data_IF_431095298036
#
_entry.id   IF_431095298036
#
_cell.length_a   1.000
_cell.length_b   1.000
_cell.length_c   1.000
_cell.angle_alpha   90.00
_cell.angle_beta   90.00
_cell.angle_gamma   90.00
#
_symmetry.space_group_name_H-M   'P 1'
#
loop_
_entity.id
_entity.type
_entity.pdbx_description
1 polymer ?
#
# COMPACT_ATOMS: atom_id res chain seq x y z
N UNK A 1 21.99 -6.06 16.20
CA UNK A 1 20.97 -7.44 15.46
C UNK A 1 20.95 -6.70 14.31
N UNK A 2 21.90 -7.55 13.42
CA UNK A 2 21.91 -7.36 12.04
C UNK A 2 20.36 -7.22 11.67
N UNK A 3 19.99 -6.22 10.81
CA UNK A 3 18.64 -6.10 10.46
C UNK A 3 18.54 -6.46 8.92
N UNK A 4 17.83 -7.79 8.91
CA UNK A 4 17.89 -8.88 7.92
C UNK A 4 17.26 -8.31 6.82
N UNK A 5 17.63 -7.67 5.87
CA UNK A 5 16.52 -7.28 4.89
C UNK A 5 15.85 -8.12 4.48
N UNK A 6 14.40 -7.56 4.18
CA UNK A 6 13.10 -8.69 3.71
C UNK A 6 13.53 -8.73 2.01
N UNK A 7 12.59 -9.37 1.37
CA UNK A 7 12.82 -10.20 0.18
C UNK A 7 11.27 -9.41 -0.18
N UNK A 8 11.43 -9.66 -2.25
CA UNK A 8 10.67 -9.32 -2.98
C UNK A 8 10.25 -10.48 -3.76
N UNK A 9 9.59 -11.19 -4.01
CA UNK A 9 9.40 -12.81 -4.56
C UNK A 9 7.97 -11.78 -5.78
N UNK A 10 8.81 -12.07 -6.86
CA UNK A 10 7.64 -11.86 -8.23
C UNK A 10 7.56 -13.03 -9.03
N UNK A 11 6.41 -13.53 -8.96
CA UNK A 11 6.15 -14.59 -10.22
C UNK A 11 6.24 -14.38 -11.34
N UNK A 12 6.90 -15.84 -12.44
CA UNK A 12 7.41 -15.03 -13.51
C UNK A 12 5.91 -14.30 -13.96
N UNK A 13 4.82 -14.66 -14.09
CA UNK A 13 4.14 -14.16 -15.28
C UNK A 13 2.96 -12.87 -14.34
N UNK A 14 3.77 -12.09 -13.53
CA UNK A 14 3.31 -11.15 -12.61
C UNK A 14 4.38 -9.79 -13.61
N UNK A 15 3.08 -9.15 -14.09
CA UNK A 15 3.27 -7.56 -14.63
C UNK A 15 3.17 -6.68 -13.76
N UNK A 16 4.41 -6.32 -13.19
CA UNK A 16 5.06 -5.49 -11.96
C UNK A 16 5.33 -4.35 -12.44
N UNK A 17 4.52 -3.03 -12.30
CA UNK A 17 4.74 -1.43 -12.62
C UNK A 17 5.51 -1.09 -11.32
N UNK A 18 6.40 -0.10 -12.16
CA UNK A 18 8.29 0.45 -11.31
C UNK A 18 7.82 0.82 -10.08
N UNK A 19 6.55 1.42 -9.96
CA UNK A 19 6.06 2.39 -8.95
C UNK A 19 5.54 1.17 -7.73
N UNK A 20 4.94 0.03 -8.22
CA UNK A 20 4.51 -1.12 -7.21
C UNK A 20 6.35 -1.84 -6.87
N UNK A 21 6.51 -2.19 -7.66
CA UNK A 21 8.06 -2.58 -7.18
C UNK A 21 8.81 -1.76 -6.23
N UNK A 22 8.51 -0.14 -6.45
CA UNK A 22 9.73 0.38 -5.74
C UNK A 22 9.10 0.51 -4.12
N UNK A 23 7.80 0.66 -3.88
CA UNK A 23 6.82 0.60 -3.35
C UNK A 23 7.46 -1.14 -2.31
N UNK A 24 7.28 -2.47 -2.92
CA UNK A 24 7.57 -3.64 -2.20
C UNK A 24 8.97 -3.32 -1.52
N UNK A 25 10.01 -2.75 -2.63
CA UNK A 25 11.39 -2.65 -2.42
C UNK A 25 11.53 -1.93 -0.64
N UNK A 26 10.54 -0.36 -0.46
CA UNK A 26 10.47 -0.12 0.51
C UNK A 26 10.18 -0.77 1.91
N UNK A 27 8.92 -2.02 2.04
CA UNK A 27 8.60 -2.85 3.06
C UNK A 27 9.88 -3.56 3.14
N UNK A 28 10.53 -3.98 2.12
CA UNK A 28 11.98 -5.19 2.04
C UNK A 28 13.28 -4.37 3.03
N UNK A 29 13.13 -2.99 2.98
CA UNK A 29 13.93 -2.79 3.50
C UNK A 29 13.40 -2.16 5.18
N UNK A 30 12.45 -2.16 5.22
CA UNK A 30 11.77 -2.61 6.76
C UNK A 30 11.44 -3.65 7.16
N UNK A 31 12.40 -4.80 6.64
CA UNK A 31 12.15 -6.31 6.84
C UNK A 31 11.12 -7.11 6.48
N UNK A 32 10.15 -6.58 5.97
CA UNK A 32 9.00 -7.82 5.61
C UNK A 32 9.45 -8.88 4.48
N UNK A 33 8.66 -9.66 4.38
CA UNK A 33 8.66 -10.35 2.83
C UNK A 33 7.47 -9.67 1.90
N UNK A 34 7.39 -9.68 0.72
CA UNK A 34 7.05 -9.08 -0.46
C UNK A 34 6.53 -9.77 -1.03
N UNK A 35 5.58 -10.44 -1.56
CA UNK A 35 4.96 -11.69 -2.71
C UNK A 35 4.51 -10.96 -3.50
N UNK A 36 4.35 -10.49 -4.65
CA UNK A 36 3.49 -10.17 -5.86
C UNK A 36 2.29 -11.19 -6.01
N UNK A 37 1.04 -10.71 -6.34
CA UNK A 37 0.48 -11.79 -6.77
C UNK A 37 -0.39 -11.71 -8.25
N UNK A 38 -0.47 -12.96 -8.79
CA UNK A 38 -0.73 -12.78 -9.82
C UNK A 38 -2.22 -12.18 -10.22
N UNK A 39 -3.02 -11.28 -10.68
CA UNK A 39 -4.05 -11.25 -11.14
C UNK A 39 -4.67 -12.67 -12.13
N UNK A 40 -5.91 -12.99 -11.22
CA UNK A 40 -6.54 -14.21 -11.92
C UNK A 40 -6.97 -13.80 -12.69
N UNK A 41 -7.14 -14.71 -14.06
CA UNK A 41 -7.67 -14.40 -15.06
C UNK A 41 -9.35 -14.94 -15.12
N UNK A 42 -10.32 -14.59 -14.23
CA UNK A 42 -11.71 -14.81 -13.85
C UNK A 42 -12.33 -14.05 -13.31
N UNK A 43 -13.55 -13.85 -14.11
CA UNK A 43 -14.47 -12.77 -13.88
C UNK A 43 -15.39 -13.11 -12.61
N UNK A 44 -14.52 -12.58 -11.25
CA UNK A 44 -14.95 -12.14 -9.87
C UNK A 44 -13.97 -12.45 -8.98
N UNK A 45 -12.29 -12.48 -9.25
CA UNK A 45 -11.39 -12.29 -8.30
C UNK A 45 -10.85 -11.02 -8.21
N UNK A 46 -11.06 -10.51 -6.79
CA UNK A 46 -10.46 -9.10 -6.23
C UNK A 46 -9.12 -9.36 -6.10
N UNK A 47 -8.19 -8.64 -7.36
CA UNK A 47 -6.74 -9.15 -6.88
C UNK A 47 -6.61 -8.14 -6.34
N UNK A 48 -5.95 -8.80 -5.00
CA UNK A 48 -4.98 -7.70 -4.44
C UNK A 48 -3.78 -7.73 -4.75
N UNK A 49 -2.77 -6.45 -4.40
CA UNK A 49 -1.64 -6.51 -5.49
C UNK A 49 -0.84 -7.50 -4.80
N UNK A 50 -0.54 -7.59 -3.84
CA UNK A 50 0.34 -8.09 -2.59
C UNK A 50 -0.05 -9.03 -1.65
N UNK A 51 0.66 -9.98 -1.51
CA UNK A 51 0.93 -10.83 0.04
C UNK A 51 2.16 -9.93 0.84
N UNK A 52 2.28 -9.82 2.08
CA UNK A 52 3.27 -9.41 2.60
C UNK A 52 2.84 -10.20 4.26
N UNK A 53 3.85 -10.51 4.29
CA UNK A 53 4.48 -11.42 5.69
C UNK A 53 2.79 -12.65 5.89
N UNK A 54 2.22 -13.23 4.95
CA UNK A 54 0.86 -14.30 5.07
C UNK A 54 0.10 -13.29 4.71
N UNK A 55 -0.13 -11.82 4.75
CA UNK A 55 -1.72 -10.92 4.86
C UNK A 55 -1.38 -10.45 3.53
N UNK A 56 -2.82 -9.93 3.03
CA UNK A 56 -3.25 -9.77 1.57
C UNK A 56 -2.99 -8.04 1.30
N UNK A 57 -2.41 -7.37 0.64
CA UNK A 57 -2.68 -6.38 0.50
C UNK A 57 -2.82 -5.07 -0.72
N UNK A 58 -3.53 -4.35 -0.69
CA UNK A 58 -3.65 -3.41 -1.99
C UNK A 58 -2.75 -2.24 -1.98
N UNK A 59 -1.87 -2.19 -3.01
CA UNK A 59 -1.28 -1.13 -2.80
C UNK A 59 -1.87 0.59 -3.94
N UNK A 60 -1.86 1.38 -3.69
CA UNK A 60 -2.21 2.87 -4.14
C UNK A 60 -1.00 3.66 -4.05
N UNK A 61 -0.25 3.65 -5.00
CA UNK A 61 0.91 5.14 -5.32
C UNK A 61 0.06 6.15 -5.87
N UNK A 62 0.15 7.42 -5.15
CA UNK A 62 -0.74 8.20 -5.49
C UNK A 62 0.04 9.32 -6.36
N UNK A 63 -0.98 10.13 -7.30
CA UNK A 63 -0.47 10.77 -7.90
C UNK A 63 -1.99 11.94 -7.91
N UNK A 64 -1.57 13.03 -6.56
CA UNK A 64 -2.40 13.77 -6.62
C UNK A 64 -2.19 14.71 -5.46
N UNK A 65 -2.65 16.08 -5.94
CA UNK A 65 -2.74 17.33 -4.59
C UNK A 65 -4.04 17.33 -3.68
N UNK A 66 -5.14 17.19 -3.78
CA UNK A 66 -6.77 16.84 -3.05
C UNK A 66 -6.87 15.76 -2.04
N UNK A 67 -6.83 15.82 -0.76
CA UNK A 67 -7.03 15.37 -0.04
C UNK A 67 -8.74 14.42 -0.46
N UNK A 68 -9.82 15.08 -1.16
CA UNK A 68 -10.58 14.18 -1.34
C UNK A 68 -10.55 13.08 -2.17
N UNK A 69 -9.29 13.19 -3.18
CA UNK A 69 -8.96 12.30 -3.99
C UNK A 69 -8.39 10.71 -3.55
N UNK A 70 -8.06 10.94 -2.42
CA UNK A 70 -7.17 10.64 -0.88
C UNK A 70 -8.09 9.73 -1.03
N UNK A 71 -9.28 10.26 -0.11
CA UNK A 71 -10.44 9.26 0.53
C UNK A 71 -10.83 8.38 -0.69
N UNK A 72 -10.90 9.12 -1.77
CA UNK A 72 -11.69 8.13 -2.82
C UNK A 72 -10.59 7.05 -3.15
N UNK A 73 -9.34 6.86 -3.03
CA UNK A 73 -8.74 6.17 -3.24
C UNK A 73 -8.97 4.77 -2.17
N UNK A 74 -8.64 5.46 -1.17
CA UNK A 74 -8.70 4.42 -0.10
C UNK A 74 -9.86 3.93 -0.17
N UNK A 75 -10.97 4.12 -0.45
CA UNK A 75 -12.31 3.37 -0.37
C UNK A 75 -12.36 2.35 -1.57
N UNK A 76 -11.70 2.87 -2.57
CA UNK A 76 -11.32 1.95 -3.71
C UNK A 76 -10.95 0.80 -3.16
N UNK A 77 -9.66 0.99 -2.63
CA UNK A 77 -8.75 -0.02 -2.42
C UNK A 77 -9.24 -0.96 -1.49
N UNK A 78 -10.12 -0.58 -0.66
CA UNK A 78 -11.04 -1.72 0.47
C UNK A 78 -11.94 -2.57 -0.37
N UNK A 79 -12.43 -2.57 -1.51
CA UNK A 79 -13.24 -3.33 -2.64
C UNK A 79 -12.53 -4.51 -2.74
N UNK A 80 -10.59 -4.12 -3.24
CA UNK A 80 -9.75 -5.24 -3.08
C UNK A 80 -8.80 -5.90 -1.72
N UNK A 81 -9.00 -5.14 -0.73
CA UNK A 81 -8.19 -6.23 0.00
C UNK A 81 -8.58 -5.40 1.62
N UNK A 82 -8.76 -5.62 2.52
CA UNK A 82 -9.24 -5.21 3.96
C UNK A 82 -7.83 -4.26 4.52
N UNK A 83 -6.98 -4.84 3.63
CA UNK A 83 -5.12 -3.94 4.12
C UNK A 83 -4.93 -3.11 3.10
N UNK A 84 -4.32 -1.80 2.94
CA UNK A 84 -3.83 -1.18 2.39
C UNK A 84 -2.58 -0.33 2.72
N UNK A 85 -2.05 -0.15 1.43
CA UNK A 85 -0.67 0.57 1.52
C UNK A 85 -0.94 1.93 0.59
N UNK A 86 -1.14 2.90 0.76
CA UNK A 86 -0.90 4.22 0.35
C UNK A 86 0.38 4.95 0.29
N UNK A 87 0.92 5.02 -0.87
CA UNK A 87 2.52 5.41 -1.66
C UNK A 87 2.31 7.20 -2.01
N UNK A 88 2.71 7.56 -1.09
CA UNK A 88 2.59 9.26 -1.27
C UNK A 88 3.53 10.08 -2.13
N UNK A 89 4.80 9.37 -2.29
CA UNK A 89 6.10 9.69 -2.98
C UNK A 89 5.65 10.66 -4.26
N UNK A 90 4.46 10.17 -5.24
CA UNK A 90 4.52 10.78 -6.07
C UNK A 90 3.74 11.80 -6.28
N UNK A 91 3.08 12.06 -4.64
CA UNK A 91 1.77 13.37 -4.83
C UNK A 91 2.91 14.58 -4.75
N UNK A 92 2.35 15.65 -5.28
CA UNK A 92 2.69 16.64 -5.20
C UNK A 92 1.59 17.79 -4.17
N UNK A 93 1.93 18.85 -4.03
CA UNK A 93 0.67 19.78 -3.34
C UNK A 93 0.47 19.68 -1.81
N UNK A 94 0.36 18.79 -1.85
CA UNK A 94 0.10 18.00 -0.01
C UNK A 94 1.37 17.54 0.67
N UNK A 95 1.56 18.07 1.68
CA UNK A 95 2.22 17.72 3.08
C UNK A 95 2.12 16.23 3.48
N UNK A 96 3.17 15.63 4.00
CA UNK A 96 2.55 14.44 3.87
C UNK A 96 2.01 13.66 5.85
N UNK A 97 1.92 14.68 6.55
CA UNK A 97 1.52 15.36 7.47
C UNK A 97 0.12 15.48 7.61
N UNK A 98 -0.59 16.38 6.36
CA UNK A 98 -1.92 16.33 6.19
C UNK A 98 -2.32 15.09 5.87
N UNK A 99 -1.96 14.20 4.45
CA UNK A 99 -1.91 12.98 4.18
C UNK A 99 -2.27 12.26 5.51
N UNK A 100 -1.44 12.07 6.42
CA UNK A 100 -1.35 11.28 7.30
C UNK A 100 -2.64 11.45 8.50
N UNK A 101 -2.82 12.55 8.72
CA UNK A 101 -4.33 13.05 9.35
C UNK A 101 -5.25 12.60 9.04
N UNK A 102 -5.29 12.85 7.41
CA UNK A 102 -6.67 12.07 6.44
C UNK A 102 -6.72 10.35 6.79
N UNK A 103 -5.51 10.11 6.62
CA UNK A 103 -5.42 8.70 6.55
C UNK A 103 -6.28 8.38 8.18
N UNK A 104 -4.92 8.54 9.32
CA UNK A 104 -5.76 8.38 10.22
C UNK A 104 -7.26 8.29 10.90
N UNK A 105 -7.88 9.93 10.48
CA UNK A 105 -9.28 9.45 10.47
C UNK A 105 -10.30 8.65 9.97
N UNK A 106 -9.44 8.61 8.23
CA UNK A 106 -10.08 7.08 7.58
C UNK A 106 -10.13 5.89 8.47
N UNK A 107 -9.10 5.90 8.84
CA UNK A 107 -8.57 4.50 9.13
C UNK A 107 -9.84 4.13 11.18
N UNK A 108 -10.18 5.49 11.34
CA UNK A 108 -11.31 5.15 12.40
C UNK A 108 -12.47 5.12 12.19
N UNK A 109 -12.93 5.69 11.13
CA UNK A 109 -14.21 5.96 10.12
C UNK A 109 -14.37 4.68 9.40
N UNK A 110 -13.33 3.74 8.86
CA UNK A 110 -13.34 2.68 8.20
C UNK A 110 -13.79 1.78 8.55
N UNK A 111 -14.83 0.90 9.39
CA UNK A 111 -14.54 0.32 9.49
C UNK A 111 -13.90 -1.57 9.34
N UNK A 112 -14.45 -1.77 7.88
CA UNK A 112 -13.49 -2.48 7.34
C UNK A 112 -12.68 -2.60 7.14
N UNK A 113 -11.30 -1.39 6.93
CA UNK A 113 -10.30 -1.19 7.14
C UNK A 113 -8.98 -1.77 8.37
N UNK A 114 -8.79 -2.89 8.09
CA UNK A 114 -7.85 -3.88 9.45
C UNK A 114 -6.74 -3.33 9.09
N UNK A 115 -5.96 -3.09 8.09
CA UNK A 115 -4.73 -2.12 8.49
C UNK A 115 -4.32 -1.16 7.44
N UNK A 116 -3.69 -0.04 7.28
CA UNK A 116 -3.14 0.85 6.84
C UNK A 116 -1.93 1.33 7.23
N UNK A 117 -0.87 1.14 6.09
CA UNK A 117 0.11 1.56 6.05
C UNK A 117 -0.03 2.99 4.79
N UNK A 118 1.15 3.75 5.56
CA UNK A 118 1.37 5.08 4.91
C UNK A 118 2.70 5.18 4.46
N UNK A 119 3.77 5.28 2.83
CA UNK A 119 4.65 5.26 2.93
C UNK A 119 4.69 6.70 2.29
N UNK A 120 5.40 7.56 2.87
CA UNK A 120 5.30 8.75 3.38
C UNK A 120 6.56 9.37 1.67
N UNK A 121 6.44 10.67 1.33
CA UNK A 121 7.38 11.32 -0.01
C UNK A 121 8.71 10.59 0.45
N UNK A 122 9.14 11.01 1.41
CA UNK A 122 11.06 10.53 1.79
C UNK A 122 10.82 9.15 1.69
N UNK A 123 9.94 8.44 2.05
CA UNK A 123 10.02 6.66 2.17
C UNK A 123 10.30 6.24 3.38
N UNK A 124 9.81 6.75 4.09
CA UNK A 124 9.67 5.95 5.44
C UNK A 124 8.29 5.71 6.15
N UNK A 125 8.13 4.25 6.30
CA UNK A 125 6.68 3.65 6.19
C UNK A 125 6.52 3.82 7.70
N UNK A 126 5.09 4.38 7.55
CA UNK A 126 4.10 4.95 9.20
C UNK A 126 3.00 3.59 9.13
N UNK A 127 3.03 3.21 10.02
CA UNK A 127 1.82 2.44 10.35
C UNK A 127 0.54 3.38 10.93
N UNK A 128 0.15 3.51 10.25
CA UNK A 128 -1.33 4.36 10.57
C UNK A 128 -2.60 3.41 11.46
N UNK A 129 -2.66 1.89 11.15
CA UNK A 129 -3.50 0.99 11.75
C UNK A 129 -3.07 -0.35 11.43
N UNK A 130 -2.95 -0.89 12.49
CA UNK A 130 -2.32 -2.50 12.40
C UNK A 130 -3.63 -3.53 13.02
#
# INVERSE_FOLDING_TARGET
>A
MGNQKGRVIIPAEANVWPHEYRCAKTLTDAGHTVEFLIASSGSRVKSADIQMDGVVWEIKCLETDKLATVEKKVRKALHQSRNAIIDSRRMKGLKTSDVERKLRTLADELKSLKRLILISKDGTVIDIKR
#
